data_IF_613739742475
#
_entry.id   IF_613739742475
#
_cell.length_a   1.000
_cell.length_b   1.000
_cell.length_c   1.000
_cell.angle_alpha   90.00
_cell.angle_beta   90.00
_cell.angle_gamma   90.00
#
_symmetry.space_group_name_H-M   'P 1'
#
loop_
_entity.id
_entity.type
_entity.pdbx_description
1 polymer ?
#
# COMPACT_ATOMS: atom_id res chain seq x y z
N UNK A 1 18.36 -16.93 -2.95
CA UNK A 1 18.62 -16.89 -4.37
C UNK A 1 17.13 -16.75 -4.84
N UNK A 2 16.39 -15.93 -5.58
CA UNK A 2 14.81 -15.55 -6.11
C UNK A 2 15.01 -16.10 -7.40
N UNK A 3 15.89 -15.48 -8.09
CA UNK A 3 16.55 -15.74 -9.42
C UNK A 3 15.24 -16.86 -10.46
N UNK A 4 15.40 -18.42 -9.75
CA UNK A 4 14.50 -19.94 -10.15
C UNK A 4 13.25 -19.37 -10.07
N UNK A 5 12.61 -18.71 -9.49
CA UNK A 5 11.05 -18.52 -8.87
C UNK A 5 10.71 -17.40 -9.62
N UNK A 6 11.30 -16.33 -9.78
CA UNK A 6 10.87 -15.04 -10.90
C UNK A 6 11.01 -15.47 -12.43
N UNK A 7 11.49 -16.24 -12.69
CA UNK A 7 11.73 -17.09 -14.14
C UNK A 7 10.28 -17.74 -14.39
N UNK A 8 9.96 -18.34 -13.71
CA UNK A 8 8.50 -19.13 -13.55
C UNK A 8 7.40 -18.06 -13.56
N UNK A 9 7.46 -17.03 -12.57
CA UNK A 9 6.45 -16.05 -12.36
C UNK A 9 6.92 -15.07 -13.98
N UNK A 10 7.53 -15.09 -14.68
CA UNK A 10 7.52 -14.34 -15.77
C UNK A 10 6.70 -15.13 -17.09
N UNK A 11 6.87 -16.46 -17.15
CA UNK A 11 6.09 -17.50 -17.87
C UNK A 11 4.55 -17.19 -18.06
N UNK A 12 3.72 -16.25 -16.54
CA UNK A 12 2.68 -16.45 -16.12
C UNK A 12 1.67 -14.98 -16.64
N UNK A 13 0.66 -14.37 -16.98
CA UNK A 13 0.23 -12.96 -16.84
C UNK A 13 0.09 -12.56 -15.13
N UNK A 14 0.90 -11.72 -14.70
CA UNK A 14 1.27 -11.34 -13.69
C UNK A 14 0.56 -9.91 -13.79
N UNK A 15 -0.22 -9.45 -12.56
CA UNK A 15 -1.18 -8.15 -12.70
C UNK A 15 -0.73 -7.83 -11.27
N UNK A 16 -0.50 -5.96 -11.45
CA UNK A 16 -0.73 -5.44 -10.32
C UNK A 16 -1.50 -4.71 -10.15
N UNK A 17 -2.49 -4.78 -9.38
CA UNK A 17 -3.96 -4.29 -8.60
C UNK A 17 -3.81 -2.80 -8.19
N UNK A 18 -2.69 -2.13 -8.14
CA UNK A 18 -2.60 -0.45 -7.60
C UNK A 18 -1.50 0.28 -8.57
N UNK A 19 -2.24 1.44 -8.54
CA UNK A 19 -1.44 2.82 -9.23
C UNK A 19 -0.34 3.43 -8.35
N UNK A 20 0.16 2.88 -7.53
CA UNK A 20 1.35 3.08 -6.78
C UNK A 20 2.41 2.69 -7.58
N UNK A 21 3.43 3.88 -7.86
CA UNK A 21 4.72 4.01 -8.68
C UNK A 21 5.72 3.44 -7.65
N UNK A 22 5.72 3.41 -6.48
CA UNK A 22 6.91 2.99 -5.37
C UNK A 22 6.67 1.72 -5.07
N UNK A 23 4.74 0.70 -5.65
CA UNK A 23 4.88 -0.43 -5.53
C UNK A 23 5.52 -1.10 -7.03
N UNK A 24 5.21 -0.43 -8.40
CA UNK A 24 5.91 -0.72 -9.61
C UNK A 24 6.90 -0.90 -9.66
N UNK A 25 7.62 0.43 -9.19
CA UNK A 25 9.11 0.46 -8.73
C UNK A 25 10.01 -0.74 -8.06
N UNK A 26 9.30 -1.26 -7.05
CA UNK A 26 9.81 -2.33 -6.24
C UNK A 26 9.77 -3.67 -6.83
N UNK A 27 8.56 -3.90 -7.54
CA UNK A 27 8.19 -5.48 -8.56
C UNK A 27 9.51 -5.31 -9.81
N UNK A 28 9.74 -3.94 -10.12
CA UNK A 28 10.75 -4.01 -11.38
C UNK A 28 12.28 -4.05 -10.82
N UNK A 29 11.98 -3.78 -9.82
CA UNK A 29 13.45 -3.91 -9.00
C UNK A 29 14.04 -5.36 -8.80
N UNK A 30 13.39 -6.64 -8.97
CA UNK A 30 12.77 -7.69 -8.68
C UNK A 30 13.37 -8.35 -10.03
N UNK A 31 13.13 -7.70 -11.42
CA UNK A 31 12.84 -8.04 -12.71
C UNK A 31 11.31 -9.03 -12.74
N UNK A 32 10.53 -8.44 -12.18
CA UNK A 32 9.53 -9.49 -12.54
C UNK A 32 8.76 -8.38 -13.11
N UNK A 33 7.95 -9.53 -14.64
CA UNK A 33 7.01 -8.55 -15.51
C UNK A 33 5.62 -8.54 -15.13
N UNK A 34 5.41 -7.96 -15.30
CA UNK A 34 3.81 -7.31 -14.43
C UNK A 34 2.83 -6.28 -15.46
N UNK A 35 2.11 -6.22 -15.52
CA UNK A 35 0.84 -5.44 -16.37
C UNK A 35 0.48 -4.47 -14.71
N UNK A 36 0.17 -3.52 -15.25
CA UNK A 36 -0.49 -2.27 -13.80
C UNK A 36 -2.37 -2.06 -14.45
N UNK A 37 -2.70 -2.51 -13.33
CA UNK A 37 -4.76 -2.37 -14.00
C UNK A 37 -5.32 -1.57 -12.63
N UNK A 38 -5.16 -0.32 -12.50
CA UNK A 38 -5.72 -0.41 -10.84
C UNK A 38 -7.06 -0.47 -10.44
N UNK A 39 -6.89 -0.84 -9.12
CA UNK A 39 -8.60 -1.40 -8.66
C UNK A 39 -9.31 -0.05 -8.32
N UNK A 40 -10.84 0.12 -8.85
CA UNK A 40 -11.39 0.64 -8.66
C UNK A 40 -12.70 0.23 -7.08
N UNK A 41 -11.69 -0.40 -6.61
CA UNK A 41 -12.68 -0.55 -4.96
C UNK A 41 -12.91 -0.04 -4.08
N UNK A 42 -13.96 0.71 -3.63
CA UNK A 42 -14.21 1.66 -2.57
C UNK A 42 -13.60 1.01 -1.51
N UNK A 43 -13.08 1.56 -0.77
CA UNK A 43 -12.22 1.10 0.67
C UNK A 43 -12.87 1.87 1.93
N UNK A 44 -14.12 1.46 1.83
CA UNK A 44 -15.60 1.89 2.92
C UNK A 44 -15.46 0.61 4.17
N UNK A 45 -13.80 -0.10 4.67
CA UNK A 45 -14.06 -0.47 5.59
C UNK A 45 -14.11 0.23 6.73
N UNK A 46 -15.16 -0.26 7.64
CA UNK A 46 -15.39 0.19 8.75
C UNK A 46 -13.68 -0.15 9.76
N UNK A 47 -12.94 1.17 10.23
CA UNK A 47 -11.68 1.00 11.02
C UNK A 47 -12.05 0.39 12.12
N UNK A 48 -13.12 0.83 13.31
CA UNK A 48 -13.48 -0.14 14.50
C UNK A 48 -14.13 -0.92 14.70
N UNK A 49 -13.87 -2.69 13.35
CA UNK A 49 -14.82 -3.38 13.12
C UNK A 49 -13.29 -4.58 12.51
N UNK A 50 -12.34 -3.73 12.57
CA UNK A 50 -10.75 -4.21 12.30
C UNK A 50 -10.10 -4.58 12.96
N UNK A 51 -8.89 -5.52 13.02
CA UNK A 51 -7.38 -5.05 13.47
C UNK A 51 -6.87 -4.12 12.39
N UNK A 52 -5.91 -3.67 12.80
CA UNK A 52 -5.04 -3.00 11.50
C UNK A 52 -4.86 -3.77 10.48
N UNK A 53 -4.22 -4.90 10.89
CA UNK A 53 -3.64 -5.96 10.17
C UNK A 53 -5.10 -6.60 9.33
N UNK A 54 -6.33 -6.97 10.00
CA UNK A 54 -7.35 -7.21 9.26
C UNK A 54 -7.59 -6.30 8.27
N UNK A 55 -7.80 -4.71 8.32
CA UNK A 55 -8.27 -3.58 7.63
C UNK A 55 -7.51 -3.36 6.52
N UNK A 56 -6.02 -3.73 6.30
CA UNK A 56 -5.21 -3.64 5.16
C UNK A 56 -4.95 -4.90 4.50
N UNK A 57 -5.27 -6.15 5.04
CA UNK A 57 -5.15 -7.85 4.40
C UNK A 57 -7.02 -7.67 3.48
N UNK A 58 -7.50 -6.97 4.25
CA UNK A 58 -9.14 -7.11 3.49
C UNK A 58 -9.16 -6.37 2.47
N UNK A 59 -8.72 -4.91 3.02
CA UNK A 59 -8.71 -3.73 1.68
C UNK A 59 -7.84 -4.35 0.34
N UNK A 60 -6.98 -5.26 0.47
CA UNK A 60 -6.22 -5.59 -0.63
C UNK A 60 -6.44 -6.37 -1.49
N UNK A 61 -7.12 -7.31 -0.92
CA UNK A 61 -8.12 -8.41 -1.16
C UNK A 61 -9.30 -7.95 -2.10
N UNK A 62 -9.89 -7.29 -1.18
CA UNK A 62 -11.01 -5.90 -2.53
C UNK A 62 -10.17 -5.47 -3.51
N UNK A 63 -9.49 -4.84 -3.52
CA UNK A 63 -8.25 -4.26 -4.48
C UNK A 63 -7.87 -5.68 -5.74
N UNK A 64 -8.10 -6.64 -4.93
CA UNK A 64 -7.50 -8.18 -5.84
C UNK A 64 -8.43 -8.76 -6.75
N UNK A 65 -9.70 -8.95 -5.78
CA UNK A 65 -10.89 -9.08 -6.46
C UNK A 65 -11.66 -8.28 -7.30
N UNK A 66 -11.76 -6.97 -6.95
CA UNK A 66 -12.36 -6.08 -8.05
C UNK A 66 -11.56 -6.69 -9.64
N UNK A 67 -9.98 -5.84 -9.70
CA UNK A 67 -8.94 -6.47 -10.69
C UNK A 67 -9.58 -7.73 -11.43
N UNK A 68 -9.41 -9.17 -10.48
CA UNK A 68 -9.95 -10.37 -10.68
C UNK A 68 -11.38 -9.82 -11.66
N UNK A 69 -12.18 -9.53 -11.40
CA UNK A 69 -13.17 -9.20 -11.94
C UNK A 69 -13.75 -9.09 -13.16
N UNK A 70 -12.85 -7.37 -13.38
CA UNK A 70 -12.38 -7.18 -14.69
C UNK A 70 -12.01 -7.75 -15.75
N UNK A 71 -11.11 -9.07 -15.12
CA UNK A 71 -10.12 -9.77 -16.41
C UNK A 71 -10.55 -10.99 -16.38
N UNK A 72 -11.78 -11.95 -15.79
CA UNK A 72 -11.68 -13.42 -15.58
C UNK A 72 -12.45 -13.48 -17.29
N UNK A 73 -12.51 -12.66 -17.84
CA UNK A 73 -13.37 -13.42 -19.08
C UNK A 73 -12.47 -12.62 -20.23
N UNK A 74 -11.05 -12.46 -20.33
CA UNK A 74 -9.63 -12.19 -21.07
C UNK A 74 -9.18 -13.07 -21.68
N UNK A 75 -8.68 -13.25 -22.72
CA UNK A 75 -7.87 -14.07 -23.25
C UNK A 75 -6.34 -13.50 -23.35
N UNK A 76 -5.43 -14.03 -22.52
CA UNK A 76 -5.52 -14.54 -21.90
C UNK A 76 -5.73 -14.59 -20.70
N UNK A 77 -6.29 -15.50 -19.52
CA UNK A 77 -6.69 -15.06 -18.12
C UNK A 77 -5.23 -14.32 -17.39
N UNK A 78 -5.68 -13.77 -16.39
CA UNK A 78 -4.59 -13.20 -15.15
C UNK A 78 -4.52 -14.87 -14.94
N UNK A 79 -2.49 -14.96 -14.63
CA UNK A 79 -2.19 -15.74 -13.60
C UNK A 79 -2.19 -15.48 -12.26
N UNK A 80 -1.63 -14.09 -12.05
CA UNK A 80 -1.35 -13.99 -10.79
C UNK A 80 -1.67 -12.52 -10.72
N UNK A 81 -2.90 -12.03 -9.88
CA UNK A 81 -2.74 -11.03 -9.55
C UNK A 81 -2.43 -10.45 -8.17
N UNK A 82 -1.82 -9.13 -7.76
CA UNK A 82 -1.50 -9.00 -6.75
C UNK A 82 -2.00 -7.56 -6.06
N UNK A 83 -2.40 -7.32 -5.01
CA UNK A 83 -3.09 -6.16 -4.45
C UNK A 83 -2.02 -5.58 -3.32
N UNK A 84 -2.19 -4.55 -2.88
CA UNK A 84 -1.40 -3.80 -1.49
C UNK A 84 -2.41 -2.73 -0.91
N UNK A 85 -2.40 -2.68 -0.20
CA UNK A 85 -2.74 -1.48 0.82
C UNK A 85 -1.89 -1.51 1.93
N UNK A 86 -1.73 -0.32 2.01
CA UNK A 86 -0.56 0.46 3.34
C UNK A 86 -1.64 1.53 4.34
N UNK A 87 -0.82 1.94 5.36
CA UNK A 87 -1.60 2.47 6.40
C UNK A 87 -0.21 3.05 7.48
N UNK A 88 -0.26 4.27 7.91
CA UNK A 88 0.48 4.38 8.72
C UNK A 88 -0.51 4.31 10.68
N UNK A 89 0.12 3.81 11.69
CA UNK A 89 -0.89 3.97 12.63
C UNK A 89 0.09 4.84 13.25
N UNK A 90 -0.21 5.80 14.53
CA UNK A 90 0.20 6.38 15.47
C UNK A 90 -0.40 6.37 16.94
N UNK A 91 0.37 5.65 17.93
CA UNK A 91 -0.75 6.03 19.08
C UNK A 91 -1.91 5.41 19.38
N UNK A 92 -2.03 4.25 18.54
CA UNK A 92 -3.70 3.45 18.13
C UNK A 92 -4.68 3.82 17.34
N UNK A 93 -4.26 4.90 16.65
CA UNK A 93 -5.22 5.45 15.47
C UNK A 93 -4.47 5.62 13.98
N UNK A 94 -5.25 5.74 12.86
CA UNK A 94 -4.78 5.11 11.92
C UNK A 94 -4.61 6.77 11.33
N UNK A 95 -3.64 6.85 10.69
CA UNK A 95 -3.51 8.19 9.52
C UNK A 95 -3.91 7.78 8.09
N UNK A 96 -4.53 8.75 7.63
CA UNK A 96 -5.12 9.21 6.29
C UNK A 96 -4.20 9.74 5.38
N UNK A 97 -4.64 10.08 4.25
CA UNK A 97 -3.95 10.69 3.40
C UNK A 97 -4.11 12.00 3.76
N UNK A 98 -3.03 13.27 4.06
CA UNK A 98 -3.22 14.39 4.30
C UNK A 98 -4.59 14.96 2.98
N UNK A 99 -5.15 15.84 3.68
CA UNK A 99 -6.34 16.22 2.69
C UNK A 99 -5.85 17.75 1.91
N UNK A 100 -4.75 18.17 2.90
CA UNK A 100 -4.61 19.44 2.35
C UNK A 100 -2.99 19.93 2.98
N UNK A 101 -2.39 21.00 3.05
CA UNK A 101 -1.05 21.24 3.90
C UNK A 101 -1.68 21.64 5.09
N UNK A 102 -2.19 21.75 5.80
CA UNK A 102 -2.62 22.16 7.70
C UNK A 102 -3.20 20.50 7.77
N UNK A 103 -3.56 19.93 7.49
CA UNK A 103 -3.82 18.53 7.64
C UNK A 103 -2.34 17.58 7.61
N UNK A 104 -1.51 18.10 6.47
CA UNK A 104 0.13 17.32 6.03
C UNK A 104 0.46 17.59 7.69
N UNK A 105 0.77 19.04 7.82
CA UNK A 105 1.40 19.87 8.91
C UNK A 105 0.66 19.25 10.44
N UNK A 106 -0.13 18.99 10.00
CA UNK A 106 -0.42 18.44 11.60
C UNK A 106 0.09 17.18 11.87
N UNK A 107 -0.46 15.87 10.93
CA UNK A 107 0.18 14.56 10.55
C UNK A 107 1.63 14.45 11.28
N UNK A 108 2.50 15.29 10.19
CA UNK A 108 3.51 15.27 10.26
C UNK A 108 4.52 15.40 11.88
N UNK A 109 3.42 16.55 12.19
CA UNK A 109 3.69 16.61 13.79
C UNK A 109 3.62 15.93 14.71
N UNK A 110 2.21 14.96 14.56
CA UNK A 110 1.89 14.12 15.48
C UNK A 110 3.08 12.87 15.19
N UNK A 111 3.86 12.40 14.17
CA UNK A 111 4.67 11.55 14.00
C UNK A 111 5.88 11.79 14.38
N UNK A 112 5.91 12.98 14.69
CA UNK A 112 7.56 13.36 14.60
C UNK A 112 8.01 14.27 16.18
N UNK A 113 6.87 14.59 16.63
CA UNK A 113 7.43 15.55 17.99
C UNK A 113 7.09 14.38 19.26
N UNK A 114 6.52 13.89 18.80
CA UNK A 114 5.56 12.63 20.39
C UNK A 114 7.09 11.47 20.69
N UNK A 115 7.84 11.43 19.91
CA UNK A 115 9.12 11.24 20.31
C UNK A 115 9.09 9.13 20.06
N UNK A 116 7.34 8.84 20.13
CA UNK A 116 6.83 7.58 20.05
C UNK A 116 7.03 7.03 18.70
N UNK A 117 7.66 5.68 18.10
CA UNK A 117 7.33 5.03 17.12
C UNK A 117 5.89 5.00 16.66
N UNK A 118 5.66 4.96 15.33
CA UNK A 118 5.12 4.73 14.22
C UNK A 118 5.28 3.52 13.42
N UNK A 119 3.99 2.77 13.42
CA UNK A 119 3.87 1.64 12.76
C UNK A 119 3.22 1.83 11.34
N UNK A 120 3.56 1.28 10.22
CA UNK A 120 3.26 1.03 8.57
C UNK A 120 3.08 -0.53 8.68
N UNK A 121 1.28 -0.77 8.57
CA UNK A 121 1.05 -1.61 7.62
C UNK A 121 1.22 -1.70 6.33
N UNK A 122 1.52 -2.77 5.95
CA UNK A 122 1.23 -3.21 4.82
C UNK A 122 0.63 -4.60 4.06
N UNK A 123 -0.68 -4.71 3.70
CA UNK A 123 -1.20 -5.89 3.87
C UNK A 123 -1.60 -6.33 2.02
N UNK A 124 -0.87 -7.64 1.73
CA UNK A 124 -0.71 -7.90 0.68
C UNK A 124 -1.67 -8.68 0.23
N UNK A 125 -2.47 -9.07 -1.00
CA UNK A 125 -3.58 -9.91 -1.38
C UNK A 125 -2.80 -10.57 -2.31
N UNK A 126 -2.52 -11.92 -3.32
CA UNK A 126 -2.32 -12.71 -4.10
C UNK A 126 -3.09 -13.28 -4.60
N UNK A 127 -3.86 -12.73 -5.54
CA UNK A 127 -4.36 -14.50 -6.06
C UNK A 127 -3.67 -14.90 -6.94
N UNK A 128 -4.09 -16.05 -7.01
CA UNK A 128 -2.77 -17.43 -7.64
C UNK A 128 -3.98 -18.62 -7.77
N UNK A 129 -4.31 -19.49 -8.92
CA UNK A 129 -4.60 -20.71 -8.76
C UNK A 129 -6.54 -20.49 -8.41
N UNK A 130 -6.97 -19.61 -8.27
CA UNK A 130 -8.68 -19.30 -7.88
C UNK A 130 -8.07 -19.28 -6.32
N UNK A 131 -7.23 -19.03 -5.77
CA UNK A 131 -7.27 -18.57 -4.17
C UNK A 131 -6.47 -17.77 -3.87
N UNK A 132 -7.08 -16.80 -2.79
CA UNK A 132 -6.47 -15.28 -2.44
C UNK A 132 -5.64 -15.75 -1.38
N UNK A 133 -4.62 -15.98 -1.37
CA UNK A 133 -3.85 -15.74 -0.13
C UNK A 133 -3.20 -14.00 -0.03
N UNK A 134 -3.31 -13.77 1.93
CA UNK A 134 -3.11 -12.28 2.20
C UNK A 134 -2.09 -12.70 3.27
N UNK A 135 -1.65 -11.63 3.21
CA UNK A 135 -0.38 -11.35 4.66
C UNK A 135 -0.28 -9.78 5.03
N UNK A 136 -0.02 -9.63 6.56
CA UNK A 136 0.78 -8.28 6.73
C UNK A 136 1.80 -8.49 7.05
N UNK A 137 2.65 -7.62 6.39
CA UNK A 137 4.29 -6.90 7.29
C UNK A 137 3.79 -5.73 7.76
N UNK A 138 4.15 -5.72 9.46
CA UNK A 138 4.31 -4.20 10.19
C UNK A 138 5.45 -4.00 10.25
N UNK A 139 5.91 -2.42 9.61
CA UNK A 139 7.64 -1.74 9.84
C UNK A 139 7.56 -0.55 11.00
N UNK A 140 7.75 -0.52 12.29
CA UNK A 140 8.16 0.41 13.46
C UNK A 140 9.03 1.28 13.06
N UNK A 141 8.85 2.44 12.85
CA UNK A 141 9.30 3.65 12.19
C UNK A 141 9.40 4.42 13.37
N UNK A 142 11.19 5.01 13.99
CA UNK A 142 11.13 5.78 14.34
C UNK A 142 11.52 6.86 13.81
N UNK A 143 11.08 8.68 14.03
CA UNK A 143 10.96 10.01 13.32
C UNK A 143 11.97 10.70 14.35
N UNK A 144 12.66 11.25 13.62
CA UNK A 144 13.57 11.97 14.08
C UNK A 144 12.39 13.72 14.56
N UNK A 145 12.63 14.33 15.89
CA UNK A 145 11.86 15.46 16.09
C UNK A 145 12.61 16.26 14.95
N UNK A 146 11.18 16.82 14.32
CA UNK A 146 11.37 18.19 13.84
C UNK A 146 10.90 19.40 14.11
N UNK A 147 11.67 20.69 13.87
CA UNK A 147 11.17 22.39 14.42
C UNK A 147 9.95 22.26 13.33
N UNK A 148 9.28 23.38 13.48
CA UNK A 148 8.25 23.21 13.02
C UNK A 148 8.60 24.64 11.33
N UNK A 149 9.48 24.95 11.39
CA UNK A 149 10.10 25.45 10.07
C UNK A 149 10.47 24.63 9.27
N UNK A 150 11.24 23.37 9.84
CA UNK A 150 11.54 22.52 8.89
C UNK A 150 10.00 21.22 8.17
N UNK A 151 9.17 21.08 9.03
CA UNK A 151 7.61 20.60 8.76
C UNK A 151 7.29 21.23 7.21
N UNK A 152 7.21 22.70 8.03
CA UNK A 152 6.48 23.82 6.78
C UNK A 152 7.18 24.02 5.38
N UNK A 153 8.77 23.59 5.66
CA UNK A 153 9.48 23.50 4.63
C UNK A 153 9.13 22.35 3.82
N UNK A 154 9.18 20.99 4.72
CA UNK A 154 8.63 19.80 3.71
C UNK A 154 7.55 20.04 3.22
N UNK A 155 6.15 20.58 3.91
CA UNK A 155 4.76 20.39 3.41
C UNK A 155 4.69 21.40 2.07
N UNK A 156 5.39 22.83 2.26
CA UNK A 156 5.92 23.31 0.47
C UNK A 156 6.34 22.71 -0.42
N UNK A 157 7.07 21.80 -0.27
CA UNK A 157 7.35 20.98 -1.37
C UNK A 157 6.13 20.23 -2.56
N UNK A 158 5.02 20.08 -1.29
CA UNK A 158 4.39 19.22 -2.21
C UNK A 158 4.49 17.73 -2.15
N UNK A 159 5.76 17.23 -1.76
CA UNK A 159 5.79 15.90 -1.63
C UNK A 159 4.94 15.05 -0.54
N UNK A 160 4.58 15.64 0.55
CA UNK A 160 3.44 15.21 1.40
C UNK A 160 2.26 14.72 1.04
N UNK A 161 1.56 15.81 -0.07
CA UNK A 161 0.25 15.69 -0.76
C UNK A 161 0.56 14.38 -1.65
N UNK A 162 1.57 13.79 -2.43
CA UNK A 162 1.76 13.43 -3.45
C UNK A 162 2.92 11.68 -2.97
N UNK A 163 3.24 11.86 -1.97
CA UNK A 163 4.10 10.70 -1.64
C UNK A 163 3.64 9.86 -0.23
N UNK A 164 2.92 10.59 0.46
CA UNK A 164 1.89 9.68 1.55
C UNK A 164 1.18 9.00 1.04
N UNK A 165 1.40 7.20 0.95
CA UNK A 165 1.01 6.60 0.13
C UNK A 165 0.52 5.91 1.10
N UNK A 166 -0.18 6.23 2.14
CA UNK A 166 -0.60 5.72 3.27
C UNK A 166 -2.01 6.19 3.45
N UNK A 167 -3.31 5.44 3.74
CA UNK A 167 -4.55 5.63 3.50
C UNK A 167 -5.10 6.82 4.77
#
# INVERSE_FOLDING_TARGET
MLQPLIGKLNDIRVVLASSSKQREQLLKSINLKFEIIPSDFEENLNPSEHTFSDFVENTARGKTSNVYEKLKNETPKPGMIIGVDTMVTFDGKMYGKPKNNEDAIRIIKDLTQSGLPNDVYTGVAIWYNNKIHTFTEVTTVYMAKLSNEEIESYVSTGEPLVNFTFK
#
